data_IF_802514737270
#
_entry.id   IF_802514737270
#
_cell.length_a   1.000
_cell.length_b   1.000
_cell.length_c   1.000
_cell.angle_alpha   90.00
_cell.angle_beta   90.00
_cell.angle_gamma   90.00
#
_symmetry.space_group_name_H-M   'P 1'
#
loop_
_entity.id
_entity.type
_entity.pdbx_description
1 polymer ?
#
# COMPACT_ATOMS: atom_id res chain seq x y z
N UNK A 1 15.79 -12.37 4.31
CA UNK A 1 15.44 -11.28 4.32
C UNK A 1 16.24 -10.73 3.47
N UNK A 2 15.73 -9.71 2.40
CA UNK A 2 16.23 -9.01 1.26
C UNK A 2 17.12 -7.62 2.22
N UNK A 3 18.16 -7.60 1.63
CA UNK A 3 18.95 -6.33 2.16
C UNK A 3 18.67 -5.25 1.79
N UNK A 4 17.77 -4.87 1.26
CA UNK A 4 17.07 -3.63 1.02
C UNK A 4 16.28 -3.03 2.50
N UNK A 5 15.23 -4.16 3.40
CA UNK A 5 14.70 -3.89 4.11
C UNK A 5 15.42 -3.90 5.21
N UNK A 6 16.97 -3.97 5.68
CA UNK A 6 18.08 -3.50 6.30
C UNK A 6 18.83 -1.99 6.11
N UNK A 7 18.50 -1.74 4.62
CA UNK A 7 19.08 -0.17 4.53
C UNK A 7 17.48 0.56 3.83
N UNK A 8 17.17 1.31 5.10
CA UNK A 8 15.88 2.05 4.94
C UNK A 8 16.05 3.03 3.82
N UNK A 9 17.53 3.68 4.31
CA UNK A 9 17.59 4.96 3.17
C UNK A 9 17.35 4.33 1.68
N UNK A 10 18.32 3.21 1.04
CA UNK A 10 17.64 2.88 -0.04
C UNK A 10 16.41 2.69 -0.23
N UNK A 11 15.73 2.12 0.56
CA UNK A 11 14.46 1.33 0.59
C UNK A 11 13.21 2.67 0.34
N UNK A 12 13.59 3.97 0.84
CA UNK A 12 12.90 5.01 1.08
C UNK A 12 13.08 6.19 -0.55
N UNK A 13 14.53 5.55 -0.72
CA UNK A 13 14.37 6.18 -2.09
C UNK A 13 14.06 5.31 -3.28
N UNK A 14 14.16 4.03 -3.32
CA UNK A 14 13.58 3.06 -4.00
C UNK A 14 11.84 3.52 -4.39
N UNK A 15 11.33 3.39 -3.11
CA UNK A 15 10.13 4.06 -2.73
C UNK A 15 9.35 5.43 -3.62
N UNK A 16 10.20 6.70 -3.17
CA UNK A 16 9.83 8.12 -3.96
C UNK A 16 10.50 7.80 -5.34
N UNK A 17 11.53 6.80 -5.81
CA UNK A 17 11.65 6.99 -7.25
C UNK A 17 10.18 6.52 -7.90
N UNK A 18 9.85 5.34 -7.25
CA UNK A 18 8.50 4.54 -7.86
C UNK A 18 7.57 5.71 -7.81
N UNK A 19 7.59 6.36 -7.18
CA UNK A 19 6.30 7.20 -6.70
C UNK A 19 6.09 8.26 -8.00
N UNK A 20 7.53 8.75 -8.46
CA UNK A 20 7.95 9.93 -9.32
C UNK A 20 7.56 9.91 -10.52
N UNK A 21 7.78 8.12 -10.55
CA UNK A 21 7.61 8.04 -11.98
C UNK A 21 6.64 7.34 -12.41
N UNK A 22 5.92 6.64 -11.61
CA UNK A 22 4.67 5.57 -11.64
C UNK A 22 3.36 6.63 -11.45
N UNK A 23 3.53 7.10 -10.12
CA UNK A 23 1.86 7.11 -9.23
C UNK A 23 1.70 8.85 -9.82
N UNK A 24 2.80 9.34 -9.76
CA UNK A 24 2.54 10.97 -10.32
C UNK A 24 1.61 10.84 -11.62
N UNK A 25 2.52 10.36 -12.57
CA UNK A 25 1.83 10.18 -13.71
C UNK A 25 0.26 9.23 -14.00
N UNK A 26 0.20 8.20 -12.96
CA UNK A 26 -0.94 7.65 -13.38
C UNK A 26 -2.40 7.92 -12.74
N UNK A 27 -1.40 9.42 -11.47
CA UNK A 27 -2.77 10.58 -10.83
C UNK A 27 -2.65 11.70 -11.43
N UNK A 28 -2.08 12.29 -12.76
CA UNK A 28 -1.88 13.39 -13.12
C UNK A 28 -3.36 13.67 -14.29
N UNK A 29 -3.79 12.43 -14.87
CA UNK A 29 -5.54 12.39 -15.45
C UNK A 29 -6.48 13.56 -14.23
N UNK A 30 -6.54 12.84 -13.38
CA UNK A 30 -7.40 12.96 -12.44
C UNK A 30 -7.03 14.55 -11.59
N UNK A 31 -5.77 14.51 -11.24
CA UNK A 31 -5.55 15.31 -10.17
C UNK A 31 -4.28 16.47 -10.66
N UNK A 32 -4.41 18.10 -10.19
CA UNK A 32 -3.12 18.83 -10.73
C UNK A 32 -2.75 18.98 -9.28
N UNK A 33 -1.38 18.98 -9.40
CA UNK A 33 -0.61 19.34 -8.56
C UNK A 33 -0.33 20.85 -8.21
N UNK A 34 -0.15 20.73 -7.24
CA UNK A 34 0.04 22.54 -6.46
C UNK A 34 0.32 22.75 -5.33
N UNK A 35 0.64 24.07 -5.20
CA UNK A 35 1.28 24.11 -3.30
C UNK A 35 -0.19 24.37 -2.58
N UNK A 36 -1.51 24.35 -2.55
CA UNK A 36 -2.45 24.39 -2.11
C UNK A 36 -2.86 22.64 -1.89
N UNK A 37 -2.45 21.65 -2.37
CA UNK A 37 -2.98 20.49 -2.79
C UNK A 37 -2.39 19.69 -1.56
N UNK A 38 -3.70 19.29 -1.08
CA UNK A 38 -2.69 18.39 0.06
C UNK A 38 -3.40 16.56 0.03
N UNK A 39 -1.82 16.20 0.12
CA UNK A 39 -1.69 14.75 0.27
C UNK A 39 -1.49 13.68 1.45
N UNK A 40 -2.77 13.03 2.05
CA UNK A 40 -1.96 12.34 3.15
C UNK A 40 -1.91 11.02 2.63
N UNK A 41 -0.80 10.23 3.59
CA UNK A 41 -0.68 8.65 2.61
C UNK A 41 -0.77 8.39 4.65
N UNK A 42 -1.61 7.08 4.42
CA UNK A 42 -2.13 6.37 5.38
C UNK A 42 -0.91 4.76 5.53
N UNK A 43 -0.10 4.93 6.07
CA UNK A 43 0.61 3.40 6.26
C UNK A 43 1.95 4.18 5.82
N UNK A 44 2.59 5.33 5.63
CA UNK A 44 3.40 6.02 5.41
C UNK A 44 4.72 5.25 5.21
N UNK A 45 5.49 4.59 6.25
CA UNK A 45 6.04 3.81 6.38
C UNK A 45 7.38 5.68 6.68
N UNK A 46 8.54 5.07 5.88
CA UNK A 46 9.64 6.00 5.81
C UNK A 46 9.28 7.73 5.13
N UNK A 47 8.24 7.06 4.64
CA UNK A 47 7.24 8.72 3.70
C UNK A 47 7.80 8.52 2.26
N UNK A 48 8.46 7.69 2.01
CA UNK A 48 9.06 7.53 0.52
C UNK A 48 8.12 7.47 -0.56
N UNK A 49 7.34 7.60 -0.61
CA UNK A 49 5.88 7.70 -1.59
C UNK A 49 5.67 9.45 -1.59
N UNK A 50 5.42 9.70 -0.36
CA UNK A 50 5.31 11.50 -0.30
C UNK A 50 6.50 12.54 -0.80
N UNK A 51 7.13 11.78 -0.87
CA UNK A 51 8.29 12.73 -1.21
C UNK A 51 8.54 13.74 -2.84
N UNK A 52 8.05 12.74 -3.67
CA UNK A 52 7.52 13.69 -5.11
C UNK A 52 6.97 14.36 -4.87
N UNK A 53 5.55 14.03 -4.02
CA UNK A 53 4.87 15.22 -3.54
C UNK A 53 5.20 16.57 -3.00
N UNK A 54 5.41 16.23 -2.06
CA UNK A 54 6.44 17.31 -1.30
C UNK A 54 7.77 18.51 -2.65
N UNK A 55 7.95 17.65 -2.91
CA UNK A 55 9.19 18.05 -4.04
C UNK A 55 8.33 18.91 -5.17
N UNK A 56 7.07 18.95 -5.61
CA UNK A 56 6.43 19.29 -6.32
C UNK A 56 5.76 20.62 -5.58
N UNK A 57 6.01 20.69 -4.33
CA UNK A 57 5.29 21.93 -3.46
C UNK A 57 4.47 21.07 -3.02
N UNK A 58 3.34 20.26 -2.34
CA UNK A 58 2.14 19.90 -2.41
C UNK A 58 2.30 19.86 -0.87
N UNK A 59 1.17 19.83 0.59
CA UNK A 59 1.12 19.88 1.88
C UNK A 59 0.74 18.37 2.11
N UNK A 60 2.03 18.06 2.83
CA UNK A 60 1.82 16.24 2.74
C UNK A 60 1.92 15.59 4.26
N UNK A 61 1.24 14.70 4.35
CA UNK A 61 0.62 14.61 5.72
C UNK A 61 1.09 12.94 5.56
N UNK A 62 2.19 12.00 6.77
CA UNK A 62 2.13 10.91 6.70
C UNK A 62 1.59 10.08 8.00
N UNK A 63 0.80 9.31 7.83
CA UNK A 63 0.36 8.21 9.57
C UNK A 63 1.09 7.05 9.44
N UNK A 64 1.95 6.37 10.21
CA UNK A 64 1.91 5.45 10.59
C UNK A 64 2.03 4.66 11.81
N UNK A 65 1.74 2.93 12.15
CA UNK A 65 1.92 2.42 13.32
C UNK A 65 3.26 2.24 13.69
N UNK A 66 4.44 3.14 13.16
CA UNK A 66 5.59 2.33 13.70
C UNK A 66 6.10 3.41 13.78
N UNK A 67 6.58 4.06 14.86
CA UNK A 67 7.45 5.08 15.63
C UNK A 67 8.98 5.47 14.96
N UNK A 68 9.82 4.64 15.08
CA UNK A 68 10.55 4.49 14.13
C UNK A 68 10.34 4.75 12.56
N UNK A 69 9.50 4.22 12.15
CA UNK A 69 9.30 4.66 10.86
C UNK A 69 9.26 6.00 10.65
N UNK A 70 8.37 6.50 11.51
CA UNK A 70 8.07 8.09 11.79
C UNK A 70 9.23 8.93 11.93
N UNK A 71 10.16 8.43 12.98
CA UNK A 71 11.26 9.36 13.14
C UNK A 71 12.13 9.37 12.10
N UNK A 72 12.39 8.26 11.16
CA UNK A 72 12.92 8.01 9.80
C UNK A 72 12.73 9.06 8.52
N UNK A 73 10.89 8.97 8.52
CA UNK A 73 10.28 9.64 7.88
C UNK A 73 10.93 11.02 8.15
N UNK A 74 10.52 11.60 9.04
CA UNK A 74 11.22 13.42 9.83
C UNK A 74 12.56 13.47 9.21
N UNK A 75 13.74 12.29 9.43
CA UNK A 75 14.51 12.55 9.38
C UNK A 75 15.40 12.95 7.59
N UNK A 76 14.30 11.65 6.63
CA UNK A 76 14.71 11.61 5.34
C UNK A 76 14.27 13.21 4.61
N UNK A 77 13.03 13.71 5.07
CA UNK A 77 12.92 14.39 4.98
C UNK A 77 12.98 16.26 4.92
N UNK A 78 13.80 16.41 6.42
CA UNK A 78 14.94 17.29 6.50
C UNK A 78 16.06 16.86 6.19
N UNK A 79 16.72 15.97 5.77
CA UNK A 79 17.78 15.66 4.62
C UNK A 79 17.64 16.32 3.08
N UNK A 80 16.35 16.10 3.01
CA UNK A 80 16.57 16.55 1.74
C UNK A 80 15.32 17.97 1.62
N UNK A 81 15.37 18.87 2.55
CA UNK A 81 15.22 20.02 2.30
C UNK A 81 13.69 20.19 2.67
N UNK A 82 13.20 18.99 2.68
CA UNK A 82 11.46 18.84 2.66
C UNK A 82 10.78 19.19 3.87
N UNK A 83 9.69 19.72 4.01
CA UNK A 83 8.39 19.90 4.98
C UNK A 83 7.90 18.49 4.65
N UNK A 84 7.13 17.63 5.68
CA UNK A 84 6.07 16.87 6.15
C UNK A 84 5.72 16.78 7.72
N UNK A 85 4.53 16.72 7.39
CA UNK A 85 3.88 16.46 8.89
C UNK A 85 3.56 14.71 9.06
N UNK A 86 4.53 14.25 9.81
CA UNK A 86 4.37 12.85 10.05
C UNK A 86 3.86 12.27 11.80
N UNK A 87 3.34 11.49 11.57
CA UNK A 87 2.52 11.46 12.88
C UNK A 87 2.31 9.36 13.08
N UNK A 88 2.87 9.36 14.36
CA UNK A 88 2.38 8.08 14.75
C UNK A 88 1.49 7.84 15.41
N UNK A 89 -0.05 7.42 15.04
CA UNK A 89 -1.13 7.17 15.11
C UNK A 89 -1.46 6.02 14.20
N UNK A 90 -2.81 5.51 15.09
CA UNK A 90 -3.76 4.20 14.40
C UNK A 90 -4.60 4.81 13.54
N UNK A 91 -4.65 4.99 11.95
CA UNK A 91 -5.71 5.88 11.43
C UNK A 91 -6.94 5.59 11.48
N UNK A 92 -7.43 4.20 12.06
CA UNK A 92 -8.60 3.89 12.12
C UNK A 92 -9.60 4.70 13.48
N UNK A 93 -8.80 5.13 14.31
CA UNK A 93 -8.89 5.57 16.06
C UNK A 93 -8.58 6.65 15.49
N UNK A 94 -8.24 7.65 14.25
CA UNK A 94 -7.19 9.31 14.63
C UNK A 94 -8.73 9.97 14.15
N UNK A 95 -8.43 11.51 14.95
CA UNK A 95 -9.95 12.22 14.76
C UNK A 95 -9.67 12.73 13.36
N UNK A 96 -10.86 12.57 13.07
CA UNK A 96 -11.30 12.86 11.83
C UNK A 96 -11.82 14.52 11.49
N UNK A 97 -11.43 15.27 10.35
CA UNK A 97 -11.28 16.68 10.19
C UNK A 97 -12.37 16.96 10.41
N UNK A 98 -12.77 18.27 11.06
CA UNK A 98 -13.56 19.17 11.59
C UNK A 98 -13.69 20.32 10.16
N UNK A 99 -13.04 20.27 9.53
CA UNK A 99 -13.55 21.57 8.59
C UNK A 99 -13.15 20.75 7.13
N UNK A 100 -13.56 21.64 6.01
CA UNK A 100 -12.94 21.04 4.47
C UNK A 100 -11.55 21.54 4.18
N UNK A 101 -11.07 22.29 4.74
CA UNK A 101 -9.50 23.13 4.86
C UNK A 101 -8.71 22.26 5.52
N UNK A 102 -9.03 21.15 6.48
CA UNK A 102 -8.49 20.04 7.32
C UNK A 102 -7.72 18.53 6.37
N UNK A 103 -8.78 18.84 5.51
CA UNK A 103 -9.27 17.37 4.44
C UNK A 103 -7.95 17.28 3.65
N UNK A 104 -7.59 16.56 2.55
CA UNK A 104 -7.33 16.25 1.53
C UNK A 104 -7.24 15.99 0.46
N UNK A 105 -6.97 16.30 -0.27
CA UNK A 105 -7.39 15.88 -1.91
C UNK A 105 -6.86 14.55 -2.59
N UNK A 106 -6.01 14.39 -1.99
CA UNK A 106 -5.26 12.81 -2.66
C UNK A 106 -5.01 12.13 -1.22
N UNK A 107 -5.89 11.09 -1.04
CA UNK A 107 -5.28 9.89 -0.33
C UNK A 107 -4.68 8.98 -0.70
N UNK A 108 -3.38 8.80 -0.11
CA UNK A 108 -2.90 7.80 -0.68
C UNK A 108 -2.99 6.31 0.34
N UNK A 109 -2.95 5.13 -0.04
CA UNK A 109 -2.94 3.73 0.45
C UNK A 109 -2.07 2.96 -0.32
N UNK A 110 -0.91 2.73 0.07
CA UNK A 110 -0.29 1.86 -0.87
C UNK A 110 0.62 0.18 0.28
N UNK A 111 0.27 -0.57 -0.01
CA UNK A 111 0.53 -2.04 0.50
C UNK A 111 0.64 -1.89 2.14
N UNK A 112 -0.70 -1.52 2.33
CA UNK A 112 -1.18 -1.36 3.55
C UNK A 112 -2.51 -2.50 3.61
N UNK A 113 -3.62 -2.18 2.76
CA UNK A 113 -5.30 -3.09 3.14
C UNK A 113 -4.65 -4.42 2.89
N UNK A 114 -3.61 -5.06 2.39
CA UNK A 114 -3.82 -6.46 2.77
C UNK A 114 -2.73 -6.86 4.29
N UNK A 115 -2.63 -6.03 4.93
CA UNK A 115 -2.05 -5.80 6.45
C UNK A 115 -3.20 -5.46 7.70
N UNK A 116 -4.28 -5.29 6.69
CA UNK A 116 -5.43 -5.45 8.06
C UNK A 116 -6.64 -6.58 7.45
N UNK A 117 -6.65 -7.23 8.95
CA UNK A 117 -7.21 -8.10 9.21
C UNK A 117 -9.09 -8.07 8.66
N UNK A 118 -9.73 -8.86 8.15
CA UNK A 118 -11.00 -9.20 8.01
C UNK A 118 -12.04 -8.13 8.93
N UNK A 119 -12.34 -8.22 10.30
CA UNK A 119 -13.00 -7.46 10.83
C UNK A 119 -12.82 -6.22 10.70
N UNK A 120 -11.85 -5.94 10.77
CA UNK A 120 -11.39 -4.25 10.63
C UNK A 120 -11.62 -3.68 9.54
N UNK A 121 -11.77 -4.18 8.08
CA UNK A 121 -11.40 -3.77 6.74
C UNK A 121 -12.54 -2.74 6.54
N UNK A 122 -13.60 -3.04 7.18
CA UNK A 122 -14.94 -2.67 6.88
C UNK A 122 -15.02 -1.10 7.49
N UNK A 123 -14.70 -0.69 8.79
CA UNK A 123 -14.34 0.60 9.47
C UNK A 123 -13.30 1.40 9.10
N UNK A 124 -12.02 0.50 8.65
CA UNK A 124 -10.88 1.00 8.55
C UNK A 124 -10.92 2.23 7.02
N UNK A 125 -12.11 1.41 6.10
CA UNK A 125 -12.73 2.15 4.63
C UNK A 125 -14.07 3.06 5.16
N UNK A 126 -14.39 3.05 5.88
CA UNK A 126 -15.57 3.66 6.22
C UNK A 126 -14.80 5.18 6.98
N UNK A 127 -13.81 4.86 7.09
CA UNK A 127 -13.34 6.01 8.60
C UNK A 127 -12.39 7.25 7.22
N UNK A 128 -12.13 6.33 6.01
CA UNK A 128 -11.23 7.10 4.92
C UNK A 128 -12.16 8.78 4.54
N UNK A 129 -13.32 8.24 4.34
CA UNK A 129 -14.05 9.15 3.45
C UNK A 129 -14.36 10.65 4.20
N UNK A 130 -14.05 10.97 5.60
CA UNK A 130 -14.19 12.00 6.26
C UNK A 130 -12.94 12.98 5.97
N UNK A 131 -11.66 12.16 5.76
CA UNK A 131 -10.83 12.83 5.24
C UNK A 131 -10.41 13.64 3.88
N UNK A 132 -11.19 12.66 3.12
CA UNK A 132 -11.13 13.38 1.47
C UNK A 132 -12.22 14.17 1.74
N UNK A 133 -11.47 15.58 0.64
CA UNK A 133 -12.60 16.83 0.57
C UNK A 133 -13.21 16.07 -0.85
N UNK A 134 -14.23 17.20 -1.24
CA UNK A 134 -15.25 16.83 -2.45
C UNK A 134 -14.86 16.25 -3.29
N UNK A 135 -14.25 17.39 -4.02
CA UNK A 135 -13.44 16.59 -5.47
C UNK A 135 -11.92 15.31 -4.90
N UNK A 136 -11.78 15.55 -4.03
CA UNK A 136 -10.44 14.34 -3.91
C UNK A 136 -10.47 12.88 -4.32
N UNK A 137 -9.39 13.04 -4.31
CA UNK A 137 -9.14 11.17 -5.14
C UNK A 137 -8.56 10.15 -4.00
N UNK A 138 -8.52 8.89 -3.95
CA UNK A 138 -7.72 8.25 -2.89
C UNK A 138 -7.29 7.35 -3.95
N UNK A 139 -6.14 7.03 -3.96
CA UNK A 139 -5.46 6.16 -4.82
C UNK A 139 -4.82 4.99 -3.59
N UNK A 140 -5.15 3.33 -4.21
CA UNK A 140 -4.92 2.46 -3.42
C UNK A 140 -3.86 0.95 -4.47
N UNK A 141 -3.31 0.87 -3.87
CA UNK A 141 -1.74 -0.15 -4.23
C UNK A 141 -2.25 -1.29 -3.66
N UNK A 142 -2.28 -2.48 -3.89
CA UNK A 142 -2.00 -3.50 -3.02
C UNK A 142 -1.22 -4.66 -3.85
N UNK A 143 -0.58 -5.87 -3.63
CA UNK A 143 -0.47 -7.53 -4.04
C UNK A 143 -1.54 -8.09 -4.01
N UNK A 144 -2.12 -8.78 -5.06
CA UNK A 144 -3.42 -10.10 -4.21
C UNK A 144 -2.99 -11.10 -4.24
N UNK A 145 -3.76 -11.27 -3.13
CA UNK A 145 -3.38 -12.38 -2.10
C UNK A 145 -2.99 -13.75 -2.63
N UNK A 146 -3.22 -14.08 -3.75
CA UNK A 146 -3.33 -15.33 -4.42
C UNK A 146 -1.53 -15.26 -5.34
N UNK A 147 -1.40 -13.81 -5.65
CA UNK A 147 -0.05 -13.63 -6.17
C UNK A 147 0.95 -14.59 -6.08
N UNK A 148 2.57 -15.26 -6.64
CA UNK A 148 3.32 -15.90 -6.08
C UNK A 148 4.11 -15.60 -4.48
N UNK A 149 3.70 -14.35 -3.79
CA UNK A 149 4.49 -14.06 -2.65
C UNK A 149 3.39 -13.10 -1.76
N UNK A 150 2.18 -13.21 -2.75
CA UNK A 150 1.01 -11.91 -1.72
C UNK A 150 1.21 -12.54 -0.18
N UNK A 151 1.61 -13.60 0.14
CA UNK A 151 1.70 -14.11 1.68
C UNK A 151 2.87 -13.61 2.34
N UNK A 152 3.66 -12.53 1.62
CA UNK A 152 5.12 -11.64 2.27
C UNK A 152 5.77 -12.71 3.18
N UNK A 153 5.92 -13.64 2.37
CA UNK A 153 7.14 -14.88 3.40
C UNK A 153 8.78 -14.37 2.83
N UNK A 154 8.62 -13.66 1.81
CA UNK A 154 10.11 -13.16 1.34
C UNK A 154 10.68 -12.70 2.67
N UNK A 155 10.27 -12.02 3.93
CA UNK A 155 10.87 -11.35 5.01
C UNK A 155 11.38 -12.64 5.64
N UNK A 156 10.83 -14.11 5.87
CA UNK A 156 11.67 -15.16 6.25
C UNK A 156 13.21 -15.05 6.11
N UNK A 157 13.92 -15.83 6.92
CA UNK A 157 15.16 -15.99 6.78
C UNK A 157 15.70 -17.13 5.87
N UNK A 158 14.87 -18.15 6.33
CA UNK A 158 14.82 -19.69 5.73
C UNK A 158 14.51 -19.61 4.70
N UNK A 159 14.46 -20.87 3.96
CA UNK A 159 14.58 -21.33 2.70
C UNK A 159 12.66 -21.36 1.55
N UNK A 160 11.55 -21.44 3.40
CA UNK A 160 10.37 -20.84 2.98
C UNK A 160 10.69 -18.99 2.22
N UNK A 161 11.24 -18.17 2.37
CA UNK A 161 11.67 -16.88 1.54
C UNK A 161 11.24 -17.12 0.40
N UNK A 162 11.70 -18.19 -0.22
CA UNK A 162 12.36 -18.22 -1.93
C UNK A 162 11.03 -19.64 -2.33
N UNK A 163 10.47 -19.87 -1.98
CA UNK A 163 8.94 -20.71 -2.63
C UNK A 163 7.83 -19.92 -2.14
N UNK A 164 7.39 -19.71 -3.96
CA UNK A 164 6.06 -18.72 -4.05
C UNK A 164 4.67 -20.02 -3.56
N UNK A 165 3.90 -19.04 -3.83
CA UNK A 165 2.52 -19.75 -3.25
C UNK A 165 2.09 -20.39 -1.66
N UNK A 166 3.40 -20.67 -1.07
CA UNK A 166 3.13 -21.58 0.63
C UNK A 166 2.41 -20.98 1.26
N UNK A 167 1.72 -19.52 1.31
CA UNK A 167 1.03 -19.12 1.96
C UNK A 167 -0.29 -19.64 1.44
N UNK A 168 -0.73 -19.84 0.37
CA UNK A 168 -2.05 -20.90 0.32
C UNK A 168 -2.00 -22.36 0.90
N UNK A 169 -1.26 -22.28 1.48
CA UNK A 169 -1.36 -24.10 1.91
C UNK A 169 -2.26 -23.71 3.56
N UNK A 170 -2.99 -24.84 3.78
CA UNK A 170 -4.10 -24.67 5.34
C UNK A 170 -2.51 -24.19 6.35
N UNK A 171 -3.52 -23.63 7.08
CA UNK A 171 -2.95 -22.71 8.14
C UNK A 171 -1.99 -23.89 8.83
N UNK A 172 -2.61 -25.20 9.59
CA UNK A 172 -1.71 -25.83 9.97
C UNK A 172 -0.33 -26.29 9.26
N UNK A 173 -0.14 -26.49 8.21
CA UNK A 173 0.96 -26.82 6.88
C UNK A 173 1.83 -25.90 6.97
N UNK A 174 0.97 -24.64 6.50
CA UNK A 174 2.06 -23.40 6.63
C UNK A 174 2.80 -22.96 7.86
N UNK A 175 2.15 -23.04 8.81
CA UNK A 175 3.02 -23.34 10.45
C UNK A 175 3.88 -23.86 10.00
N UNK A 176 3.83 -25.34 10.60
CA UNK A 176 4.63 -25.92 10.35
C UNK A 176 6.03 -25.92 9.88
N UNK A 177 5.38 -25.53 8.43
CA UNK A 177 6.49 -25.02 7.46
C UNK A 177 7.83 -23.58 7.56
N UNK A 178 6.58 -23.29 8.10
CA UNK A 178 7.36 -21.81 8.54
C UNK A 178 8.50 -22.09 9.93
N UNK A 179 7.61 -23.25 11.17
CA UNK A 179 8.47 -23.62 11.99
C UNK A 179 9.73 -24.28 11.76
N UNK A 180 9.69 -25.30 10.85
CA UNK A 180 10.51 -26.40 10.14
C UNK A 180 11.42 -25.51 9.27
N UNK A 181 11.35 -24.18 8.58
CA UNK A 181 12.73 -23.06 8.62
C UNK A 181 13.14 -22.79 9.12
N UNK A 182 12.83 -22.39 10.77
CA UNK A 182 13.40 -22.26 11.82
C UNK A 182 13.24 -20.22 11.71
N UNK A 183 12.15 -19.77 11.44
CA UNK A 183 11.70 -18.38 11.54
C UNK A 183 10.76 -18.54 13.06
N UNK A 184 11.53 -17.19 13.17
CA UNK A 184 10.66 -16.46 14.72
C UNK A 184 9.53 -16.74 14.82
N UNK A 185 9.09 -16.44 16.15
CA UNK A 185 7.81 -16.62 16.58
C UNK A 185 6.73 -15.11 16.00
N UNK A 186 7.44 -14.38 15.78
CA UNK A 186 6.75 -12.44 15.73
C UNK A 186 6.93 -12.66 14.59
N UNK A 187 7.72 -13.34 12.94
CA UNK A 187 7.62 -13.36 11.78
C UNK A 187 6.66 -14.53 11.52
N UNK A 188 6.28 -15.13 12.28
CA UNK A 188 4.87 -16.52 11.88
C UNK A 188 3.74 -15.63 12.11
N UNK A 189 3.71 -14.84 13.02
CA UNK A 189 2.18 -14.25 13.67
C UNK A 189 2.11 -13.12 12.59
N UNK A 190 3.44 -12.30 11.96
CA UNK A 190 3.02 -11.94 11.33
C UNK A 190 2.49 -12.38 10.01
N UNK A 191 3.22 -13.33 9.67
CA UNK A 191 2.47 -13.81 8.09
C UNK A 191 1.32 -14.28 8.54
N UNK A 192 0.89 -14.99 9.74
CA UNK A 192 -0.47 -15.97 9.66
C UNK A 192 -1.77 -14.14 9.70
N UNK A 193 -1.24 -13.00 10.24
CA UNK A 193 -1.85 -11.87 10.22
C UNK A 193 -2.27 -11.59 8.86
N UNK A 194 -1.69 -11.55 7.88
CA UNK A 194 -1.10 -11.51 6.91
C UNK A 194 -2.29 -12.59 5.75
N UNK A 195 -2.35 -13.71 6.44
CA UNK A 195 -2.97 -14.84 5.84
C UNK A 195 -4.59 -14.51 5.97
N UNK A 196 -5.22 -14.28 7.32
CA UNK A 196 -6.08 -13.83 7.95
C UNK A 196 -6.87 -12.70 7.00
N UNK A 197 -5.75 -12.20 6.31
CA UNK A 197 -6.44 -10.39 5.67
C UNK A 197 -6.64 -10.92 4.40
N UNK A 198 -5.85 -11.46 4.00
CA UNK A 198 -5.97 -12.48 1.90
C UNK A 198 -6.57 -11.78 1.42
N UNK A 199 -6.39 -10.05 1.42
CA UNK A 199 -6.79 -9.44 0.29
C UNK A 199 -6.98 -9.65 -1.02
N UNK A 200 -8.34 -10.10 -2.03
CA UNK A 200 -8.39 -10.43 -3.63
C UNK A 200 -8.76 -9.09 -4.02
N UNK A 201 -8.69 -9.29 -5.28
CA UNK A 201 -9.27 -8.21 -6.06
C UNK A 201 -11.08 -7.98 -5.81
N UNK A 202 -11.44 -9.19 -5.49
CA UNK A 202 -12.88 -8.92 -5.77
C UNK A 202 -13.61 -8.66 -3.93
N UNK A 203 -12.75 -9.11 -3.12
CA UNK A 203 -12.84 -8.45 -2.14
C UNK A 203 -12.82 -7.07 -1.94
N UNK A 204 -11.56 -6.75 -2.01
CA UNK A 204 -11.47 -5.28 -2.23
C UNK A 204 -12.80 -4.54 -2.85
N UNK A 205 -12.95 -4.67 -4.73
CA UNK A 205 -13.95 -4.47 -5.59
C UNK A 205 -15.56 -4.52 -4.24
N UNK A 206 -15.89 -5.19 -3.37
CA UNK A 206 -16.79 -6.05 -3.14
C UNK A 206 -16.93 -4.60 -1.59
N UNK A 207 -15.72 -4.41 -1.08
CA UNK A 207 -15.77 -3.59 0.37
C UNK A 207 -15.55 -1.88 0.05
N UNK A 208 -14.99 -1.85 -1.32
CA UNK A 208 -15.63 -0.27 -1.96
C UNK A 208 -17.04 -0.12 -1.87
N UNK A 209 -17.87 -0.77 -3.04
CA UNK A 209 -19.27 -1.30 -2.97
C UNK A 209 -19.94 -0.90 -1.51
N UNK A 210 -19.74 -1.81 -0.77
CA UNK A 210 -20.22 -1.60 0.50
C UNK A 210 -20.08 -0.67 1.13
N UNK A 211 -18.87 0.02 1.54
CA UNK A 211 -18.27 1.50 2.31
C UNK A 211 -18.71 2.93 1.32
N UNK A 212 -19.38 2.97 0.18
CA UNK A 212 -20.00 4.33 -0.73
C UNK A 212 -18.74 4.79 -1.64
N UNK A 213 -18.08 3.90 -1.77
CA UNK A 213 -16.97 4.81 -3.09
C UNK A 213 -16.92 4.03 -4.27
N UNK A 214 -16.72 5.29 -5.14
CA UNK A 214 -17.36 4.43 -6.89
C UNK A 214 -15.82 4.29 -7.43
N UNK A 215 -15.45 3.23 -8.03
CA UNK A 215 -14.55 2.62 -8.75
C UNK A 215 -14.07 4.01 -10.25
N UNK A 216 -13.01 4.90 -9.95
CA UNK A 216 -12.46 5.72 -11.27
C UNK A 216 -12.03 5.11 -12.18
N UNK A 217 -11.04 4.38 -12.03
CA UNK A 217 -10.05 3.45 -12.45
C UNK A 217 -9.19 2.26 -12.05
N UNK A 218 -9.08 1.30 -12.69
CA UNK A 218 -8.48 0.04 -12.13
C UNK A 218 -7.51 -0.37 -13.56
N UNK A 219 -6.18 -0.77 -12.52
CA UNK A 219 -5.28 -1.04 -13.18
C UNK A 219 -4.37 -2.72 -12.90
N UNK A 220 -4.04 -3.70 -13.19
CA UNK A 220 -4.09 -4.58 -13.03
C UNK A 220 -2.45 -4.78 -13.12
N UNK A 221 -1.12 -4.79 -12.54
CA UNK A 221 0.35 -5.42 -12.96
C UNK A 221 0.14 -6.67 -12.55
N UNK A 222 0.80 -7.38 -13.72
CA UNK A 222 1.47 -8.34 -13.86
C UNK A 222 3.15 -8.19 -13.80
N UNK A 223 3.55 -6.83 -13.69
CA UNK A 223 5.11 -6.50 -13.03
C UNK A 223 4.37 -4.99 -12.98
N UNK A 224 4.89 -5.16 -11.18
CA UNK A 224 4.35 -3.88 -10.51
C UNK A 224 5.57 -3.02 -11.25
N UNK A 225 5.25 -1.25 -10.69
CA UNK A 225 6.01 -0.14 -11.21
C UNK A 225 7.33 -0.14 -10.21
N UNK A 226 7.44 -0.62 -9.24
CA UNK A 226 8.29 -0.70 -7.91
C UNK A 226 9.02 -1.78 -8.24
N UNK A 227 8.76 -3.21 -9.36
CA UNK A 227 9.79 -4.18 -9.66
C UNK A 227 10.58 -3.21 -10.93
N UNK A 228 11.06 -2.19 -11.22
CA UNK A 228 11.46 -1.56 -11.94
C UNK A 228 12.83 -1.25 -11.18
N UNK A 229 12.26 -0.71 -10.03
CA UNK A 229 13.10 -0.11 -9.18
C UNK A 229 14.18 -1.32 -8.40
N UNK A 230 12.96 -2.23 -8.39
CA UNK A 230 13.54 -3.42 -7.19
C UNK A 230 13.93 -4.64 -7.80
N UNK A 231 14.25 -5.17 -9.47
CA UNK A 231 14.53 -5.85 -10.19
C UNK A 231 15.00 -5.87 -11.61
N UNK A 232 15.10 -4.40 -12.01
CA UNK A 232 14.97 -3.58 -13.48
C UNK A 232 14.15 -4.44 -14.30
N UNK A 233 12.50 -4.67 -13.89
CA UNK A 233 11.96 -5.27 -14.76
C UNK A 233 11.12 -4.28 -14.89
N UNK A 234 10.52 -3.94 -16.34
CA UNK A 234 10.00 -2.55 -16.61
C UNK A 234 8.73 -3.47 -16.49
N UNK A 235 7.67 -1.97 -15.68
CA UNK A 235 6.30 -2.37 -15.81
C UNK A 235 5.33 -3.12 -17.13
N UNK A 236 5.03 -3.95 -16.52
CA UNK A 236 3.56 -4.78 -17.14
C UNK A 236 2.20 -4.88 -17.11
N UNK A 237 1.29 -4.29 -17.54
CA UNK A 237 -0.57 -4.83 -17.02
C UNK A 237 -0.65 -6.08 -17.67
N UNK A 238 -1.53 -6.76 -16.77
CA UNK A 238 -1.92 -7.87 -16.97
C UNK A 238 -2.98 -7.95 -18.47
N UNK A 239 -2.70 -8.52 -19.14
CA UNK A 239 -3.17 -8.88 -20.27
C UNK A 239 -5.05 -9.31 -20.12
N UNK A 240 -6.21 -8.04 -20.90
CA UNK A 240 -7.04 -7.69 -20.80
C UNK A 240 -8.12 -8.87 -20.23
N UNK A 241 -7.58 -9.92 -21.36
CA UNK A 241 -8.48 -11.66 -21.53
C UNK A 241 -8.39 -11.80 -19.88
N UNK A 242 -7.27 -12.09 -19.43
CA UNK A 242 -6.46 -12.68 -17.90
C UNK A 242 -7.17 -11.72 -16.89
N UNK A 243 -7.51 -10.14 -17.11
CA UNK A 243 -7.88 -9.77 -15.89
C UNK A 243 -9.50 -9.19 -15.95
N UNK A 244 -9.77 -10.02 -16.74
CA UNK A 244 -11.30 -10.45 -16.87
C UNK A 244 -11.88 -11.49 -16.11
N UNK A 245 -11.03 -12.51 -15.66
CA UNK A 245 -11.39 -13.72 -15.01
C UNK A 245 -11.36 -13.70 -13.90
N UNK A 246 -12.65 -13.64 -13.35
CA UNK A 246 -12.75 -13.75 -11.60
C UNK A 246 -11.49 -14.59 -11.09
N UNK A 247 -11.39 -14.03 -9.68
CA UNK A 247 -10.42 -15.09 -8.78
C UNK A 247 -8.83 -15.73 -9.73
N UNK A 248 -8.97 -15.86 -11.26
CA UNK A 248 -7.91 -16.63 -11.32
C UNK A 248 -6.79 -15.62 -11.64
N UNK A 249 -7.26 -14.20 -12.12
CA UNK A 249 -6.74 -12.38 -12.22
C UNK A 249 -5.56 -11.98 -10.84
N UNK A 250 -6.06 -12.81 -9.29
CA UNK A 250 -5.29 -12.61 -8.43
C UNK A 250 -3.69 -13.38 -8.56
N UNK A 251 -3.90 -14.57 -9.20
CA UNK A 251 -2.35 -15.09 -9.12
C UNK A 251 -1.61 -14.40 -10.04
N UNK A 252 -1.70 -13.77 -10.92
CA UNK A 252 -0.83 -13.01 -11.84
C UNK A 252 -0.86 -11.43 -11.50
N UNK A 253 -1.62 -10.72 -10.30
CA UNK A 253 -1.23 -9.55 -10.31
C UNK A 253 -0.93 -9.31 -9.46
N UNK A 254 0.59 -8.60 -9.35
CA UNK A 254 1.65 -8.52 -8.53
C UNK A 254 0.86 -7.39 -7.87
N UNK A 255 0.26 -6.86 -8.10
CA UNK A 255 -0.63 -5.44 -7.45
C UNK A 255 -1.52 -5.07 -8.08
N UNK A 256 -2.48 -4.40 -7.34
CA UNK A 256 -3.80 -3.99 -8.19
C UNK A 256 -3.72 -2.06 -7.55
N UNK A 257 -3.83 -1.01 -8.45
CA UNK A 257 -3.94 -0.03 -8.39
C UNK A 257 -5.36 0.30 -8.78
N UNK A 258 -5.99 1.27 -7.39
CA UNK A 258 -7.44 1.93 -7.65
C UNK A 258 -7.36 2.95 -7.94
N UNK A 259 -7.82 4.19 -8.17
CA UNK A 259 -8.31 5.26 -7.86
C UNK A 259 -9.45 5.53 -7.63
N UNK A 260 -10.15 5.86 -6.64
CA UNK A 260 -11.86 5.98 -6.05
C UNK A 260 -12.24 7.47 -5.85
N UNK A 261 -13.40 7.40 -5.45
CA UNK A 261 -14.63 8.65 -5.11
C UNK A 261 -15.04 8.30 -4.41
N UNK A 262 -15.18 9.06 -3.24
CA UNK A 262 -16.78 9.00 -2.34
C UNK A 262 -17.96 8.61 -3.35
N UNK A 263 -18.71 7.75 -3.08
CA UNK A 263 -20.41 7.73 -3.95
C UNK A 263 -21.05 9.11 -3.43
N UNK A 264 -21.32 10.06 -4.39
CA UNK A 264 -22.75 10.82 -3.55
C UNK A 264 -23.75 10.53 -3.75
#
# INVERSE_FOLDING_TARGET
MQRRHQDRQQYFNELANTSRTSYIDYLKPYLTLTPQTRVLEIGCGEGGNLLPFAEAGCRVKGIDLNDLRIEQAQQFFAAAGLQGLFVNENFITADKPTTEDERFDLILIHDVVEHIEQPYKQDFFSHISPFLKCDGIIFIGFPAWQMPFGGHQQICHGFVSKIPFIHLLPTPLYTSLLKLSGERERDIQELLSIKRSAMTIEHFEQLCRTTGYTLIKKTLWFINPHYEQKFNLKPRRLPKLLGQIPWFRNFYTTSAFYLLKVKR
#
